data_IF_490146202747
#
_entry.id   IF_490146202747
#
_cell.length_a   1.000
_cell.length_b   1.000
_cell.length_c   1.000
_cell.angle_alpha   90.00
_cell.angle_beta   90.00
_cell.angle_gamma   90.00
#
_symmetry.space_group_name_H-M   'P 1'
#
loop_
_entity.id
_entity.type
_entity.pdbx_description
1 polymer ?
#
# COMPACT_ATOMS: atom_id res chain seq x y z
N UNK A 1 13.80 20.75 9.94
CA UNK A 1 11.92 20.76 10.51
C UNK A 1 12.08 21.45 11.75
N UNK A 2 10.85 22.28 12.21
CA UNK A 2 10.75 22.53 13.56
C UNK A 2 9.66 21.35 13.77
N UNK A 3 9.50 21.61 15.30
CA UNK A 3 8.97 20.40 16.00
C UNK A 3 7.96 20.51 15.35
N UNK A 4 6.77 21.42 15.71
CA UNK A 4 5.23 21.21 14.62
C UNK A 4 5.05 20.94 13.39
N UNK A 5 6.16 20.73 12.94
CA UNK A 5 6.34 19.91 11.04
C UNK A 5 6.48 18.47 11.72
N UNK A 6 7.34 17.77 12.50
CA UNK A 6 7.50 16.85 13.04
C UNK A 6 6.03 16.37 13.67
N UNK A 7 5.21 16.96 14.25
CA UNK A 7 4.30 16.36 14.93
C UNK A 7 2.49 16.33 14.00
N UNK A 8 3.15 17.64 12.80
CA UNK A 8 1.72 17.52 12.01
C UNK A 8 1.38 15.95 11.17
N UNK A 9 3.35 16.37 10.81
CA UNK A 9 3.84 14.94 9.85
C UNK A 9 3.26 13.62 10.27
N UNK A 10 3.49 13.57 11.47
CA UNK A 10 3.34 12.16 12.19
C UNK A 10 1.89 11.86 12.52
N UNK A 11 0.92 13.03 12.65
CA UNK A 11 -0.37 13.29 12.93
C UNK A 11 -1.54 12.53 11.63
N UNK A 12 -1.11 13.56 10.06
CA UNK A 12 -1.20 13.09 9.10
C UNK A 12 -0.51 11.28 8.88
N UNK A 13 -0.26 11.40 8.90
CA UNK A 13 0.58 9.77 8.68
C UNK A 13 -0.19 8.79 9.54
N UNK A 14 -0.70 9.05 10.77
CA UNK A 14 -1.44 8.41 11.42
C UNK A 14 -2.72 8.08 11.05
N UNK A 15 -3.56 9.67 10.57
CA UNK A 15 -4.49 9.45 10.22
C UNK A 15 -4.92 8.59 8.77
N UNK A 16 -3.56 8.94 7.93
CA UNK A 16 -3.76 7.60 6.38
C UNK A 16 -3.35 6.41 7.10
N UNK A 17 -2.76 5.73 7.84
CA UNK A 17 -2.73 4.95 8.50
C UNK A 17 -4.11 4.07 8.79
N UNK A 18 -5.01 5.08 9.71
CA UNK A 18 -6.30 4.48 10.14
C UNK A 18 -7.13 4.08 9.02
N UNK A 19 -7.44 4.88 8.01
CA UNK A 19 -7.84 4.96 6.77
C UNK A 19 -7.73 4.09 5.88
N UNK A 20 -6.18 3.50 5.42
CA UNK A 20 -5.84 2.19 4.55
C UNK A 20 -6.20 1.06 5.83
N UNK A 21 -6.55 1.18 6.99
CA UNK A 21 -6.34 -0.12 7.82
C UNK A 21 -7.68 -0.07 8.09
N UNK A 22 -8.80 0.89 7.84
CA UNK A 22 -10.17 0.11 7.53
C UNK A 22 -10.74 -0.12 6.43
N UNK A 23 -9.94 0.44 5.51
CA UNK A 23 -10.50 0.53 3.91
C UNK A 23 -9.65 -1.17 3.75
N UNK A 24 -8.70 -1.95 4.07
CA UNK A 24 -8.22 -2.83 3.88
C UNK A 24 -8.84 -3.96 4.90
N UNK A 25 -9.78 -3.66 6.17
CA UNK A 25 -10.26 -4.42 6.79
C UNK A 25 -11.85 -4.53 5.77
N UNK A 26 -12.20 -3.86 5.57
CA UNK A 26 -13.33 -3.75 4.99
C UNK A 26 -13.31 -4.48 3.99
N UNK A 27 -12.37 -4.32 2.62
CA UNK A 27 -12.49 -5.30 1.68
C UNK A 27 -11.96 -6.46 2.02
N UNK A 28 -10.65 -6.84 3.19
CA UNK A 28 -10.95 -8.29 3.98
C UNK A 28 -12.38 -9.00 4.29
N UNK A 29 -13.04 -8.12 4.54
CA UNK A 29 -14.66 -8.91 5.26
C UNK A 29 -15.70 -8.78 3.94
N UNK A 30 -15.45 -8.23 3.06
CA UNK A 30 -16.22 -8.29 1.69
C UNK A 30 -15.61 -8.43 0.10
N UNK A 31 -14.49 -8.93 0.39
CA UNK A 31 -14.29 -9.43 -0.98
C UNK A 31 -13.71 -10.91 -0.97
N UNK A 32 -14.78 -11.26 -1.45
CA UNK A 32 -15.16 -13.13 -1.16
C UNK A 32 -14.12 -13.56 -2.27
N UNK A 33 -13.72 -13.23 -3.41
CA UNK A 33 -12.56 -13.51 -4.39
C UNK A 33 -11.26 -13.85 -4.18
N UNK A 34 -10.85 -13.66 -2.95
CA UNK A 34 -9.44 -13.66 -2.52
C UNK A 34 -9.26 -15.28 -1.94
N UNK A 35 -10.35 -16.02 -1.55
CA UNK A 35 -10.51 -17.29 -1.35
C UNK A 35 -10.71 -17.03 0.44
N UNK A 36 -10.57 -18.11 1.58
CA UNK A 36 -11.58 -18.30 3.05
C UNK A 36 -9.96 -17.68 3.88
N UNK A 37 -8.92 -18.24 2.90
CA UNK A 37 -7.75 -18.49 4.39
C UNK A 37 -7.03 -17.38 4.00
N UNK A 38 -7.65 -15.95 3.61
CA UNK A 38 -6.71 -14.88 3.16
C UNK A 38 -6.26 -13.91 4.32
N UNK A 39 -5.18 -13.37 4.74
CA UNK A 39 -5.09 -12.80 6.45
C UNK A 39 -4.45 -11.71 5.86
N UNK A 40 -4.53 -10.39 6.75
CA UNK A 40 -4.38 -9.19 6.53
C UNK A 40 -3.35 -8.64 7.88
N UNK A 41 -1.96 -8.18 7.33
CA UNK A 41 -1.00 -7.43 7.97
C UNK A 41 -0.98 -5.93 7.88
N UNK A 42 -0.87 -5.29 9.25
CA UNK A 42 -0.03 -3.81 8.92
C UNK A 42 0.73 -3.47 9.34
N UNK A 43 1.27 -2.45 8.62
CA UNK A 43 3.08 -2.29 9.10
C UNK A 43 3.04 -0.85 8.85
N UNK A 44 4.12 -0.32 9.68
CA UNK A 44 4.83 0.92 9.94
C UNK A 44 6.14 1.00 9.36
N UNK A 45 6.80 1.12 8.35
CA UNK A 45 8.26 0.56 8.20
C UNK A 45 8.55 1.74 8.03
N UNK A 46 10.13 2.11 8.69
CA UNK A 46 11.05 3.29 8.34
C UNK A 46 11.88 2.67 7.91
N UNK A 47 12.74 3.65 6.55
CA UNK A 47 13.81 2.71 5.88
C UNK A 47 14.58 4.00 5.46
N UNK A 48 15.86 3.79 6.14
CA UNK A 48 16.76 5.15 5.83
C UNK A 48 17.81 4.23 4.18
N UNK A 49 18.21 5.49 3.56
CA UNK A 49 18.04 5.24 1.81
C UNK A 49 19.41 5.89 1.66
N UNK A 50 20.38 5.11 0.99
CA UNK A 50 21.70 4.91 1.14
C UNK A 50 22.09 6.86 0.85
N UNK A 51 21.61 7.73 -0.19
CA UNK A 51 21.11 8.62 -0.56
C UNK A 51 21.02 9.73 0.85
N UNK A 52 21.03 9.11 1.97
CA UNK A 52 20.46 9.78 3.63
C UNK A 52 18.84 9.99 3.37
N UNK A 53 18.21 9.74 2.50
CA UNK A 53 16.85 9.87 2.64
C UNK A 53 16.05 8.77 3.00
N UNK A 54 14.79 9.52 4.12
CA UNK A 54 13.65 8.68 4.85
C UNK A 54 12.63 8.29 4.20
N UNK A 55 12.61 7.06 4.11
CA UNK A 55 11.10 6.51 3.31
C UNK A 55 10.44 6.36 4.43
N UNK A 56 9.08 6.69 4.85
CA UNK A 56 8.23 6.30 5.70
C UNK A 56 7.09 5.84 5.31
N UNK A 57 6.78 4.06 5.15
CA UNK A 57 5.90 3.33 4.57
C UNK A 57 4.40 2.89 5.10
N UNK A 58 3.24 3.34 5.25
CA UNK A 58 2.01 2.39 5.80
C UNK A 58 1.89 1.57 4.77
N UNK A 59 1.87 0.05 5.30
CA UNK A 59 2.04 -1.20 4.65
C UNK A 59 0.44 -2.08 4.92
N UNK A 60 -0.42 -2.32 4.12
CA UNK A 60 -1.31 -3.42 4.56
C UNK A 60 -1.59 -4.61 3.23
N UNK A 61 -0.79 -5.30 3.90
CA UNK A 61 -0.70 -6.36 3.40
C UNK A 61 -2.08 -7.70 3.26
N UNK A 62 -2.60 -8.20 2.01
CA UNK A 62 -3.07 -9.32 2.19
C UNK A 62 -1.75 -10.46 1.71
N UNK A 63 -2.44 -11.45 2.58
CA UNK A 63 -1.43 -12.68 2.41
C UNK A 63 -2.54 -14.15 1.97
N UNK A 64 -2.65 -14.50 0.41
CA UNK A 64 -3.14 -15.19 0.34
C UNK A 64 -2.91 -16.73 -0.47
N UNK A 65 -2.87 -18.18 0.48
CA UNK A 65 -2.20 -19.19 0.56
C UNK A 65 -3.08 -19.52 -1.17
N UNK A 66 -2.15 -20.50 -1.70
CA UNK A 66 -2.95 -21.29 -2.57
C UNK A 66 -3.07 -22.17 -2.63
N UNK A 67 -2.11 -23.41 -1.69
CA UNK A 67 -2.80 -24.63 -0.85
C UNK A 67 -2.41 -24.61 0.41
N UNK A 68 -3.25 -25.31 1.14
CA UNK A 68 -3.41 -25.56 2.52
C UNK A 68 -1.92 -26.27 2.91
N UNK A 69 -1.30 -25.50 3.74
CA UNK A 69 0.19 -25.69 4.37
C UNK A 69 0.71 -24.52 4.15
N UNK A 70 0.32 -23.26 3.04
CA UNK A 70 0.81 -22.17 3.26
C UNK A 70 2.59 -22.14 2.82
N UNK A 71 2.64 -22.97 1.88
CA UNK A 71 4.13 -23.13 1.18
C UNK A 71 4.16 -21.85 -0.24
N UNK A 72 2.99 -21.94 -0.88
CA UNK A 72 3.12 -20.39 -1.79
C UNK A 72 1.85 -19.56 -1.53
N UNK A 73 2.42 -18.41 -1.54
CA UNK A 73 1.18 -17.28 -1.24
C UNK A 73 0.99 -15.88 -2.54
N UNK A 74 0.12 -16.02 -2.32
CA UNK A 74 0.04 -14.25 -3.58
C UNK A 74 0.34 -13.14 -2.07
N UNK A 75 0.93 -12.14 -2.17
CA UNK A 75 0.68 -11.31 -1.49
C UNK A 75 -0.08 -9.70 -2.60
N UNK A 76 -0.53 -8.89 -1.80
CA UNK A 76 -1.12 -8.02 -2.34
C UNK A 76 -0.70 -6.56 -1.02
N UNK A 77 -0.22 -5.40 -1.55
CA UNK A 77 0.92 -4.83 -0.57
C UNK A 77 -0.43 -3.32 -1.56
N UNK A 78 -1.41 -2.92 -0.43
CA UNK A 78 -1.53 -1.55 -0.53
C UNK A 78 -0.88 -0.63 0.70
N UNK A 79 -0.29 -0.07 -0.23
CA UNK A 79 1.08 0.87 0.07
C UNK A 79 0.61 2.53 -0.05
N UNK A 80 0.94 3.40 1.18
CA UNK A 80 1.21 5.02 1.17
C UNK A 80 2.51 5.33 1.60
N UNK A 81 3.60 5.70 0.77
CA UNK A 81 4.48 6.06 1.32
C UNK A 81 5.33 7.06 0.90
N UNK A 82 5.92 8.21 1.55
CA UNK A 82 7.08 9.23 1.66
C UNK A 82 8.42 9.03 1.93
N UNK A 83 8.82 9.71 0.95
CA UNK A 83 10.68 9.52 0.65
C UNK A 83 10.88 10.86 1.48
N UNK A 84 11.34 11.37 2.21
CA UNK A 84 12.00 12.78 3.01
C UNK A 84 13.25 12.72 2.46
N UNK A 85 13.87 13.57 0.62
CA UNK A 85 15.38 13.41 0.61
C UNK A 85 15.36 15.02 0.88
N UNK A 86 16.68 15.41 0.78
CA UNK A 86 17.33 16.83 1.18
C UNK A 86 16.97 17.64 0.13
N UNK A 87 15.99 18.56 0.63
CA UNK A 87 15.20 19.77 -0.44
C UNK A 87 13.73 19.74 -0.99
N UNK A 88 13.89 18.15 -1.11
CA UNK A 88 12.15 17.56 -1.70
C UNK A 88 11.52 16.46 -1.41
N UNK A 89 10.69 16.37 -1.45
CA UNK A 89 9.83 14.58 -1.02
C UNK A 89 9.27 14.41 -2.15
N UNK A 90 9.05 12.93 -1.76
CA UNK A 90 8.14 11.75 -3.14
C UNK A 90 7.24 11.12 -2.54
N UNK A 91 6.02 11.53 -2.78
CA UNK A 91 5.23 10.57 -2.18
C UNK A 91 4.34 9.44 -3.15
N UNK A 92 3.78 8.36 -3.06
CA UNK A 92 3.46 6.86 -3.73
C UNK A 92 2.30 6.29 -2.78
N UNK A 93 0.67 6.10 -3.18
CA UNK A 93 0.17 5.49 -3.02
C UNK A 93 0.00 4.16 -4.14
N UNK A 94 -0.01 2.96 -3.83
CA UNK A 94 0.14 1.87 -4.66
C UNK A 94 -0.59 0.75 -4.11
N UNK A 95 -1.14 -0.34 -5.23
CA UNK A 95 -1.52 -1.45 -4.73
C UNK A 95 -0.59 -2.52 -5.92
N UNK A 96 0.47 -2.77 -4.63
CA UNK A 96 1.26 -3.79 -5.53
C UNK A 96 1.16 -5.20 -5.38
N UNK A 97 1.16 -6.21 -5.97
CA UNK A 97 0.96 -7.72 -5.97
C UNK A 97 3.13 -8.05 -5.66
N UNK A 98 2.69 -9.15 -5.56
CA UNK A 98 3.90 -10.41 -5.85
C UNK A 98 3.01 -11.73 -5.45
N UNK A 99 3.02 -12.55 -6.92
CA UNK A 99 2.79 -13.62 -6.73
C UNK A 99 3.69 -14.96 -7.24
N UNK A 100 3.58 -15.72 -6.38
CA UNK A 100 4.01 -16.98 -6.17
C UNK A 100 4.09 -18.02 -7.65
N UNK A 101 3.39 -17.40 -8.19
CA UNK A 101 2.08 -18.04 -9.57
C UNK A 101 1.70 -17.15 -10.48
N UNK A 102 1.38 -17.76 -12.32
CA UNK A 102 0.79 -16.56 -12.56
C UNK A 102 -0.67 -16.22 -12.63
N UNK A 103 -1.39 -15.29 -12.77
CA UNK A 103 -3.01 -14.91 -12.58
C UNK A 103 -3.43 -14.42 -13.71
N UNK A 104 -4.44 -15.03 -14.16
CA UNK A 104 -4.72 -14.39 -15.79
C UNK A 104 -3.61 -13.60 -16.48
N UNK A 105 -3.42 -12.14 -16.61
CA UNK A 105 -2.34 -12.04 -17.42
C UNK A 105 -1.10 -10.92 -16.60
N UNK A 106 -0.90 -11.31 -14.96
CA UNK A 106 -0.33 -11.28 -14.24
C UNK A 106 0.78 -12.34 -14.49
N UNK A 107 1.98 -11.64 -14.69
CA UNK A 107 3.29 -13.23 -14.50
C UNK A 107 3.24 -13.34 -13.42
N UNK A 108 4.10 -14.33 -12.81
CA UNK A 108 4.64 -14.83 -11.73
C UNK A 108 5.55 -13.38 -11.36
N UNK A 109 5.55 -13.28 -9.95
CA UNK A 109 6.63 -11.81 -9.26
C UNK A 109 5.76 -10.79 -9.00
N UNK A 110 6.78 -10.36 -9.09
CA UNK A 110 6.35 -8.67 -8.72
C UNK A 110 5.23 -7.93 -9.70
N UNK A 111 4.45 -7.08 -9.54
CA UNK A 111 3.39 -6.33 -10.88
C UNK A 111 2.72 -5.39 -9.98
N UNK A 112 2.24 -4.23 -10.39
CA UNK A 112 1.89 -3.26 -9.74
C UNK A 112 0.25 -3.00 -10.95
N UNK A 113 -0.71 -3.59 -9.46
CA UNK A 113 -2.50 -3.20 -9.69
C UNK A 113 -2.73 -1.44 -10.46
N UNK A 114 -1.97 -0.59 -9.27
CA UNK A 114 -2.35 0.73 -9.46
C UNK A 114 -1.45 1.55 -9.15
N UNK A 115 -1.01 2.82 -9.26
CA UNK A 115 -0.19 3.76 -8.60
C UNK A 115 -0.71 5.24 -9.04
N UNK A 116 -0.59 6.15 -7.97
CA UNK A 116 -0.03 7.24 -7.63
C UNK A 116 1.05 7.54 -7.46
N UNK A 117 1.43 8.79 -7.71
CA UNK A 117 3.19 9.37 -7.62
C UNK A 117 3.17 10.76 -7.93
N UNK A 118 3.91 11.28 -6.73
CA UNK A 118 4.29 12.95 -6.75
C UNK A 118 5.86 13.14 -6.22
N UNK A 119 6.73 13.72 -7.16
CA UNK A 119 7.84 13.72 -7.16
C UNK A 119 8.43 15.12 -7.13
N UNK A 120 9.17 15.50 -6.46
CA UNK A 120 10.04 17.26 -6.02
C UNK A 120 8.95 18.23 -5.91
N UNK A 121 8.17 17.52 -4.65
CA UNK A 121 7.16 18.32 -3.94
C UNK A 121 8.00 18.19 -2.34
N UNK A 122 7.12 19.35 -1.84
CA UNK A 122 7.57 19.86 -0.24
C UNK A 122 6.77 18.70 0.57
N UNK A 123 7.20 18.92 1.68
CA UNK A 123 6.84 17.74 2.63
C UNK A 123 4.75 17.99 2.66
N UNK A 124 4.47 19.22 2.75
CA UNK A 124 2.98 19.74 3.28
C UNK A 124 2.39 18.74 1.57
N UNK A 125 2.94 18.94 0.36
CA UNK A 125 2.23 18.73 -0.69
C UNK A 125 2.56 17.14 -0.98
N UNK A 126 3.26 16.76 -0.12
CA UNK A 126 3.40 15.00 -0.42
C UNK A 126 2.23 14.48 0.59
N UNK A 127 2.23 14.89 1.76
CA UNK A 127 1.25 14.53 2.69
C UNK A 127 -0.53 15.44 2.06
N UNK A 128 -0.74 16.12 1.56
CA UNK A 128 -1.91 16.41 0.91
C UNK A 128 -2.18 15.17 -0.53
N UNK A 129 -1.11 15.27 -1.40
CA UNK A 129 -1.25 14.26 -2.44
C UNK A 129 -1.49 12.79 -1.86
N UNK A 130 -0.77 12.34 -0.68
CA UNK A 130 -1.03 11.07 -0.29
C UNK A 130 -2.61 10.88 0.71
N UNK A 131 -3.32 12.29 0.68
CA UNK A 131 -4.44 12.18 1.72
C UNK A 131 -5.35 12.25 0.27
N UNK A 132 -5.13 12.64 -0.69
CA UNK A 132 -6.10 12.44 -2.10
C UNK A 132 -5.88 11.42 -2.91
N UNK A 133 -4.78 10.83 -2.87
CA UNK A 133 -4.01 9.61 -3.67
C UNK A 133 -4.96 8.11 -2.75
N UNK A 134 -4.72 8.40 -1.42
CA UNK A 134 -5.35 7.42 -0.27
C UNK A 134 -7.11 7.04 -1.17
N UNK A 135 -7.69 8.46 -0.81
CA UNK A 135 -9.62 8.80 -1.35
C UNK A 135 -9.53 8.18 -2.19
N UNK A 136 -8.83 8.44 -3.65
CA UNK A 136 -8.84 8.03 -4.73
C UNK A 136 -8.97 6.27 -4.77
N UNK A 137 -7.68 5.79 -3.91
CA UNK A 137 -7.79 4.42 -3.98
C UNK A 137 -8.88 3.62 -3.42
N UNK A 138 -9.73 4.47 -2.17
CA UNK A 138 -10.34 3.93 -1.52
C UNK A 138 -12.40 3.95 -2.25
N UNK A 139 -12.33 4.68 -3.59
CA UNK A 139 -12.95 4.69 -4.73
C UNK A 139 -12.51 3.75 -5.11
N UNK A 140 -11.65 3.11 -5.32
CA UNK A 140 -11.67 1.86 -6.54
C UNK A 140 -13.12 0.70 -6.70
N UNK A 141 -13.49 0.35 -7.26
CA UNK A 141 -14.01 -0.77 -7.46
C UNK A 141 -13.60 -1.68 -7.50
N UNK A 142 -13.12 -2.14 -8.02
CA UNK A 142 -11.93 -3.43 -7.69
C UNK A 142 -10.83 -3.22 -7.79
N UNK A 143 -10.01 -2.70 -6.48
CA UNK A 143 -8.61 -3.09 -6.20
C UNK A 143 -7.43 -3.78 -6.11
N UNK A 144 -8.07 -5.21 -6.70
CA UNK A 144 -7.42 -6.70 -6.56
C UNK A 144 -7.40 -7.07 -8.21
N UNK A 145 -7.97 -6.24 -8.95
CA UNK A 145 -7.76 -6.59 -10.77
C UNK A 145 -8.42 -7.77 -10.61
N UNK A 146 -7.23 -8.69 -11.21
CA UNK A 146 -7.86 -10.37 -11.91
C UNK A 146 -8.05 -11.09 -10.82
N UNK A 147 -6.79 -10.86 -9.56
CA UNK A 147 -7.11 -11.75 -8.51
C UNK A 147 -8.58 -12.25 -7.66
N UNK A 148 -9.78 -10.90 -8.00
CA UNK A 148 -10.85 -11.79 -7.46
C UNK A 148 -11.60 -12.59 -8.39
N UNK A 149 -11.61 -12.60 -9.81
CA UNK A 149 -11.88 -13.68 -11.02
C UNK A 149 -11.41 -15.15 -10.75
N UNK A 150 -10.53 -15.55 -10.23
CA UNK A 150 -9.92 -16.74 -10.49
C UNK A 150 -10.18 -17.75 -9.60
N UNK A 151 -10.99 -17.38 -8.18
CA UNK A 151 -10.95 -18.88 -7.27
C UNK A 151 -12.75 -19.32 -7.38
N UNK A 152 -13.17 -19.11 -8.63
CA UNK A 152 -14.38 -19.87 -9.32
C UNK A 152 -13.96 -21.18 -9.53
#
# INVERSE_FOLDING_TARGET
MAHDDVLTFLRELDRLHDRLGRHTSELLLHTDGLGDDRELLHELRTDRRDDDAVRVTLLHRFVVPLAPGGEETHEVDFTAAVTVAEGSCTARVAVDVHLDAPVAALPEGPSVLWERRADGVDLDGALRFLASAVEELHGLEDPFGPLTTHHQ
#
